data_IF_389831358007
#
_entry.id   IF_389831358007
#
_cell.length_a   1.000
_cell.length_b   1.000
_cell.length_c   1.000
_cell.angle_alpha   90.00
_cell.angle_beta   90.00
_cell.angle_gamma   90.00
#
_symmetry.space_group_name_H-M   'P 1'
#
loop_
_entity.id
_entity.type
_entity.pdbx_description
1 polymer ?
#
# COMPACT_ATOMS: atom_id res chain seq x y z
N UNK A 1 34.32 10.49 -69.96
CA UNK A 1 34.63 10.69 -68.51
C UNK A 1 33.41 10.34 -66.95
N UNK A 2 34.36 9.76 -66.07
CA UNK A 2 33.62 9.53 -65.15
C UNK A 2 33.95 10.24 -63.96
N UNK A 3 32.74 10.88 -63.34
CA UNK A 3 32.81 11.79 -62.38
C UNK A 3 32.58 11.24 -61.32
N UNK A 4 33.97 10.87 -60.54
CA UNK A 4 34.32 10.48 -59.44
C UNK A 4 33.99 11.79 -58.14
N UNK A 5 32.39 11.48 -57.89
CA UNK A 5 32.04 12.06 -56.08
C UNK A 5 32.97 11.77 -55.15
N UNK A 6 33.25 13.02 -54.56
CA UNK A 6 33.78 12.33 -53.41
C UNK A 6 33.02 12.52 -52.14
N UNK A 7 32.74 11.24 -51.99
CA UNK A 7 32.20 10.68 -50.33
C UNK A 7 32.42 11.93 -49.24
N UNK A 8 31.36 13.14 -48.97
CA UNK A 8 31.96 13.29 -47.49
C UNK A 8 31.68 12.61 -46.36
N UNK A 9 33.04 12.48 -45.86
CA UNK A 9 32.82 11.72 -44.32
C UNK A 9 32.02 12.42 -43.25
N UNK A 10 30.72 11.69 -43.12
CA UNK A 10 29.92 12.54 -42.22
C UNK A 10 30.83 11.93 -41.08
N UNK A 11 31.79 12.78 -39.99
CA UNK A 11 31.79 12.48 -38.84
C UNK A 11 30.79 13.21 -37.92
N UNK A 12 29.94 12.13 -37.24
CA UNK A 12 29.08 12.26 -35.99
C UNK A 12 29.72 13.11 -35.37
N UNK A 13 29.39 14.27 -34.75
CA UNK A 13 29.98 14.92 -33.21
C UNK A 13 29.27 14.28 -32.12
N UNK A 14 30.28 13.45 -31.84
CA UNK A 14 30.65 12.64 -30.19
C UNK A 14 29.99 13.49 -28.97
N UNK A 15 30.71 14.60 -29.60
CA UNK A 15 29.68 15.82 -27.76
C UNK A 15 28.25 15.69 -27.97
N UNK A 16 27.46 15.91 -29.27
CA UNK A 16 26.24 16.35 -29.37
C UNK A 16 25.80 14.45 -28.89
N UNK A 17 26.18 13.91 -29.45
CA UNK A 17 26.02 12.02 -28.97
C UNK A 17 25.70 11.68 -27.43
N UNK A 18 26.74 12.51 -26.67
CA UNK A 18 27.60 12.28 -25.25
C UNK A 18 26.06 13.21 -24.83
N UNK A 19 25.83 14.31 -25.08
CA UNK A 19 24.33 15.24 -24.50
C UNK A 19 23.47 14.44 -24.33
N UNK A 20 22.78 14.20 -25.42
CA UNK A 20 21.54 13.70 -25.45
C UNK A 20 21.58 12.35 -25.21
N UNK A 21 22.88 11.32 -24.55
CA UNK A 21 22.57 10.28 -24.15
C UNK A 21 22.41 10.71 -22.49
N UNK A 22 23.28 11.80 -21.52
CA UNK A 22 23.39 12.16 -20.39
C UNK A 22 21.75 12.34 -20.10
N UNK A 23 21.26 13.63 -21.32
CA UNK A 23 20.42 14.25 -20.77
C UNK A 23 19.17 13.12 -20.47
N UNK A 24 19.41 11.83 -21.32
CA UNK A 24 18.17 10.86 -21.31
C UNK A 24 18.12 10.07 -20.37
N UNK A 25 19.23 9.57 -20.15
CA UNK A 25 19.85 9.31 -18.63
C UNK A 25 19.45 10.06 -17.34
N UNK A 26 19.67 11.70 -17.21
CA UNK A 26 19.09 12.10 -15.57
C UNK A 26 17.83 12.28 -16.29
N UNK A 27 16.69 12.42 -17.36
CA UNK A 27 15.40 12.41 -17.35
C UNK A 27 15.16 10.73 -17.12
N UNK A 28 15.32 9.81 -17.50
CA UNK A 28 15.36 8.82 -16.74
C UNK A 28 15.28 8.19 -15.62
N UNK A 29 16.27 8.86 -14.50
CA UNK A 29 16.30 8.99 -13.26
C UNK A 29 15.92 9.67 -12.72
N UNK A 30 15.48 11.06 -12.73
CA UNK A 30 14.58 11.83 -12.32
C UNK A 30 13.09 11.49 -12.17
N UNK A 31 12.78 10.47 -13.31
CA UNK A 31 11.27 10.18 -14.17
C UNK A 31 11.25 8.81 -13.05
N UNK A 32 12.43 7.91 -12.69
CA UNK A 32 11.81 6.71 -12.42
C UNK A 32 11.03 6.73 -11.00
N UNK A 33 10.41 6.62 -10.79
CA UNK A 33 9.54 6.79 -9.20
C UNK A 33 9.62 5.10 -9.03
N UNK A 34 10.50 4.66 -7.94
CA UNK A 34 10.91 3.25 -7.12
C UNK A 34 9.51 3.06 -6.02
N UNK A 35 8.79 2.38 -7.07
CA UNK A 35 7.64 1.16 -5.90
C UNK A 35 7.95 0.74 -4.79
N UNK A 36 7.62 1.68 -3.64
CA UNK A 36 7.91 1.26 -2.46
C UNK A 36 7.29 -0.66 -2.53
N UNK A 37 8.40 -1.46 -1.75
CA UNK A 37 7.93 -2.82 -1.96
C UNK A 37 6.83 -3.12 -0.93
N UNK A 38 5.79 -3.83 -1.32
CA UNK A 38 4.83 -4.33 -0.69
C UNK A 38 4.92 -5.17 0.13
N UNK A 39 4.39 -5.26 1.59
CA UNK A 39 4.82 -5.94 3.04
C UNK A 39 4.05 -7.10 2.79
N UNK A 40 2.63 -7.43 1.89
CA UNK A 40 2.26 -8.79 1.18
C UNK A 40 1.98 -8.44 -0.20
N UNK A 41 2.85 -9.00 -0.84
CA UNK A 41 2.52 -9.52 -2.10
C UNK A 41 1.42 -10.40 -2.52
N UNK A 42 0.45 -9.83 -2.69
CA UNK A 42 -0.71 -10.75 -3.53
C UNK A 42 -1.08 -10.28 -4.94
N UNK A 43 -1.34 -11.63 -5.64
CA UNK A 43 -1.74 -11.48 -6.72
C UNK A 43 -3.49 -11.24 -7.18
N UNK A 44 -3.59 -10.10 -7.13
CA UNK A 44 -5.36 -9.54 -7.38
C UNK A 44 -6.07 -10.22 -8.61
N UNK A 45 -7.15 -10.68 -8.36
CA UNK A 45 -8.62 -11.33 -9.41
C UNK A 45 -8.45 -9.76 -10.58
N UNK A 46 -8.62 -10.81 -11.54
CA UNK A 46 -8.73 -10.22 -12.60
C UNK A 46 -10.43 -9.23 -13.02
N UNK A 47 -10.14 -8.33 -13.41
CA UNK A 47 -11.54 -7.72 -13.82
C UNK A 47 -11.53 -6.69 -15.07
N UNK A 48 -12.32 -6.27 -15.41
CA UNK A 48 -12.73 -5.90 -16.87
C UNK A 48 -13.58 -4.01 -16.22
N UNK A 49 -14.02 -4.16 -15.06
CA UNK A 49 -14.11 -2.77 -14.49
C UNK A 49 -13.41 -2.12 -14.02
N UNK A 50 -13.11 -0.51 -14.45
CA UNK A 50 -12.41 -0.12 -13.87
C UNK A 50 -12.76 1.24 -13.01
N UNK A 51 -12.67 1.03 -12.21
CA UNK A 51 -13.39 2.38 -11.34
C UNK A 51 -11.76 2.76 -9.95
N UNK A 52 -11.54 4.23 -10.48
CA UNK A 52 -10.68 4.59 -9.36
C UNK A 52 -11.01 4.74 -7.87
N UNK A 53 -10.09 4.18 -7.27
CA UNK A 53 -10.09 4.55 -5.56
C UNK A 53 -9.99 5.96 -5.46
N UNK A 54 -10.72 6.19 -4.14
CA UNK A 54 -10.06 7.52 -3.45
C UNK A 54 -8.27 7.48 -3.70
N UNK A 55 -8.29 8.71 -3.78
CA UNK A 55 -6.39 8.73 -2.98
C UNK A 55 -6.47 9.33 -1.80
N UNK A 56 -7.66 10.00 -0.86
CA UNK A 56 -7.84 10.03 0.35
C UNK A 56 -8.67 9.77 1.06
N UNK A 57 -8.46 9.26 2.02
CA UNK A 57 -10.00 8.41 3.20
C UNK A 57 -10.40 7.55 2.67
N UNK A 58 -9.33 6.44 2.51
CA UNK A 58 -9.17 5.37 2.16
C UNK A 58 -8.54 4.30 3.27
N UNK A 59 -9.16 3.32 3.46
CA UNK A 59 -8.17 2.54 4.26
C UNK A 59 -8.02 1.24 3.36
N UNK A 60 -7.39 0.00 3.31
CA UNK A 60 -7.11 -0.90 2.54
C UNK A 60 -7.06 -2.21 3.14
N UNK A 61 -7.25 -3.24 3.48
CA UNK A 61 -7.61 -4.67 3.91
C UNK A 61 -6.60 -5.06 2.94
N UNK A 62 -5.27 -6.00 2.92
CA UNK A 62 -4.92 -6.90 2.39
C UNK A 62 -4.71 -8.13 2.95
N UNK A 63 -5.92 -9.05 1.90
CA UNK A 63 -5.77 -10.72 2.44
C UNK A 63 -5.04 -11.36 1.49
N UNK A 64 -4.02 -12.08 2.26
CA UNK A 64 -3.33 -13.06 1.47
C UNK A 64 -2.75 -14.19 2.19
N UNK A 65 -2.82 -15.40 2.05
CA UNK A 65 -2.19 -16.46 2.37
C UNK A 65 -2.36 -16.55 4.28
N UNK A 66 -3.76 -16.66 4.56
CA UNK A 66 -4.31 -16.44 5.24
C UNK A 66 -4.46 -15.45 6.29
N UNK A 67 -3.60 -14.34 6.06
CA UNK A 67 -3.08 -13.41 6.84
C UNK A 67 -3.92 -11.88 6.28
N UNK A 68 -4.11 -10.81 7.49
CA UNK A 68 -4.69 -9.81 6.90
C UNK A 68 -3.76 -8.60 7.18
N UNK A 69 -3.58 -7.46 6.39
CA UNK A 69 -2.84 -6.72 6.21
C UNK A 69 -3.21 -5.47 6.58
N UNK A 70 -3.19 -4.10 7.36
CA UNK A 70 -4.17 -3.10 6.94
C UNK A 70 -3.07 -1.92 6.59
N UNK A 71 -3.54 -1.26 5.72
CA UNK A 71 -3.21 0.50 5.25
C UNK A 71 -4.23 1.40 5.42
N UNK A 72 -3.62 2.58 5.85
CA UNK A 72 -5.10 4.19 6.20
C UNK A 72 -3.82 5.04 5.01
N UNK A 73 -4.53 5.62 4.27
CA UNK A 73 -4.16 6.97 3.34
C UNK A 73 -4.00 8.11 4.34
N UNK A 74 -3.15 8.82 4.40
CA UNK A 74 -3.01 10.25 5.18
C UNK A 74 -2.30 9.52 6.54
N UNK A 75 -1.45 10.48 6.55
CA UNK A 75 -0.33 10.43 8.03
C UNK A 75 -1.03 11.24 9.13
N UNK A 76 -2.14 11.97 9.27
CA UNK A 76 -2.97 12.49 10.28
C UNK A 76 -3.55 11.70 10.65
N UNK A 77 -3.87 11.10 9.99
CA UNK A 77 -5.04 9.68 10.29
C UNK A 77 -4.65 8.33 10.79
N UNK A 78 -3.13 8.09 10.62
CA UNK A 78 -2.68 7.10 11.31
C UNK A 78 -1.88 7.32 12.40
N UNK A 79 -1.79 8.63 12.70
CA UNK A 79 -1.15 9.16 14.20
C UNK A 79 -2.12 9.08 15.04
N UNK A 80 -3.37 9.43 14.52
CA UNK A 80 -4.59 9.60 15.72
C UNK A 80 -5.32 8.00 15.82
N UNK A 81 -5.12 7.46 14.72
CA UNK A 81 -5.96 6.01 14.61
C UNK A 81 -4.20 5.03 16.19
N UNK A 82 -3.68 5.21 15.70
CA UNK A 82 -2.29 4.84 16.54
C UNK A 82 -2.19 5.11 17.89
N UNK A 83 -3.24 6.53 18.80
CA UNK A 83 -3.35 7.30 19.67
C UNK A 83 -4.55 6.31 20.12
N UNK A 84 -5.53 6.56 19.60
CA UNK A 84 -6.62 5.79 20.20
C UNK A 84 -6.82 4.11 20.48
N UNK A 85 -5.88 3.92 19.19
CA UNK A 85 -5.59 2.27 19.72
C UNK A 85 -4.12 2.10 20.98
N UNK A 86 -3.44 2.73 21.13
CA UNK A 86 -2.34 2.88 22.15
C UNK A 86 -3.14 3.15 23.73
N UNK A 87 -4.53 3.87 23.50
CA UNK A 87 -5.38 4.15 24.91
C UNK A 87 -6.25 3.41 25.04
N UNK A 88 -6.64 2.51 24.21
CA UNK A 88 -7.45 1.25 24.20
C UNK A 88 -6.62 0.05 24.89
N UNK A 89 -5.70 -0.60 24.06
CA UNK A 89 -4.75 -1.54 24.12
C UNK A 89 -3.83 -0.87 25.36
N UNK A 90 -3.38 -0.23 26.16
CA UNK A 90 -2.57 0.10 27.24
C UNK A 90 -0.78 0.42 26.24
N UNK A 91 -1.33 0.64 25.51
CA UNK A 91 0.96 0.16 24.88
C UNK A 91 0.95 1.49 24.23
N UNK A 92 2.25 2.00 25.20
CA UNK A 92 2.48 3.20 24.73
C UNK A 92 3.35 3.68 23.67
N UNK A 93 3.33 4.69 22.49
CA UNK A 93 4.02 4.79 21.72
C UNK A 93 4.98 5.95 21.67
N UNK A 94 5.80 6.24 21.61
CA UNK A 94 7.04 7.62 21.73
C UNK A 94 6.55 8.17 20.37
N UNK A 95 6.72 10.07 20.36
CA UNK A 95 6.53 10.93 18.89
C UNK A 95 7.56 9.86 17.93
N UNK A 96 8.85 9.21 18.51
CA UNK A 96 9.28 8.77 17.34
C UNK A 96 8.82 7.49 16.38
N UNK A 97 7.69 6.69 17.33
CA UNK A 97 7.47 5.53 17.02
C UNK A 97 5.63 5.76 16.12
N UNK A 98 5.27 6.74 16.50
CA UNK A 98 4.47 7.62 16.23
C UNK A 98 4.62 8.38 14.40
N UNK A 99 5.59 9.04 14.60
CA UNK A 99 6.56 9.61 13.24
C UNK A 99 6.63 8.46 12.02
N UNK A 100 7.33 7.24 12.67
CA UNK A 100 7.41 5.76 11.97
C UNK A 100 6.19 5.34 11.52
N UNK A 101 4.98 5.46 11.87
CA UNK A 101 3.77 5.01 11.98
C UNK A 101 3.14 5.61 10.53
N UNK A 102 3.47 7.03 10.90
CA UNK A 102 3.28 7.68 10.22
C UNK A 102 3.54 7.48 8.40
N UNK A 103 4.16 7.05 8.24
CA UNK A 103 5.19 6.77 6.98
C UNK A 103 5.29 5.48 6.65
N UNK A 104 4.97 4.31 7.44
CA UNK A 104 4.73 3.31 7.26
C UNK A 104 3.38 2.79 6.26
N UNK A 105 3.40 2.12 5.61
CA UNK A 105 2.93 1.80 4.65
C UNK A 105 1.45 0.84 5.01
N UNK A 106 1.71 -0.47 5.17
CA UNK A 106 0.93 -1.56 5.25
C UNK A 106 1.51 -2.05 6.38
N UNK A 107 0.50 -2.53 7.51
CA UNK A 107 1.15 -3.50 8.48
C UNK A 107 0.06 -4.41 9.38
N UNK A 108 1.11 -5.84 9.61
CA UNK A 108 -0.13 -6.69 9.35
C UNK A 108 0.66 -7.56 11.27
N UNK A 109 1.19 -7.13 11.75
CA UNK A 109 1.05 -7.71 13.36
C UNK A 109 0.08 -7.23 14.61
N UNK A 110 0.14 -8.39 15.60
CA UNK A 110 -0.93 -7.36 16.92
C UNK A 110 -0.27 -5.92 17.16
N UNK A 111 -0.92 -5.63 18.29
CA UNK A 111 -0.34 -3.77 18.54
C UNK A 111 1.07 -4.05 19.58
N UNK A 112 0.95 -5.31 20.29
CA UNK A 112 1.85 -5.80 21.55
C UNK A 112 3.38 -5.66 20.27
N UNK A 113 3.22 -6.28 19.09
CA UNK A 113 4.24 -6.43 18.57
C UNK A 113 4.44 -5.22 17.11
N UNK A 114 3.59 -4.39 17.49
CA UNK A 114 3.76 -3.24 16.27
C UNK A 114 5.20 -2.06 16.80
N UNK A 115 5.52 -2.10 17.77
CA UNK A 115 6.80 -1.10 18.23
C UNK A 115 8.24 -1.72 17.63
N UNK A 116 7.96 -3.53 18.02
CA UNK A 116 9.57 -4.10 17.55
C UNK A 116 9.72 -3.90 15.15
N UNK A 117 8.44 -3.86 15.00
CA UNK A 117 8.31 -3.51 13.50
C UNK A 117 8.63 -1.99 13.52
N UNK A 118 8.35 -1.21 13.93
CA UNK A 118 8.62 0.20 13.94
C UNK A 118 10.12 0.94 14.25
N UNK A 119 10.74 -0.16 14.77
CA UNK A 119 12.14 -0.54 15.41
C UNK A 119 13.10 -0.88 13.83
N UNK A 120 12.32 -1.57 13.45
CA UNK A 120 12.87 -2.01 12.14
C UNK A 120 13.64 -1.01 11.07
N UNK A 121 14.81 -1.43 10.18
CA UNK A 121 14.68 -0.57 9.14
C UNK A 121 13.51 -0.87 7.71
N UNK A 122 13.00 -0.27 6.86
CA UNK A 122 12.02 -0.50 5.80
C UNK A 122 12.08 -1.14 5.26
N UNK A 123 13.41 -1.68 4.96
CA UNK A 123 13.41 -2.48 4.20
C UNK A 123 13.87 -4.25 4.65
N UNK A 124 13.64 -4.06 5.96
CA UNK A 124 14.08 -5.59 6.59
C UNK A 124 12.31 -5.30 7.09
N UNK A 125 11.46 -4.75 7.17
CA UNK A 125 9.87 -5.12 7.44
C UNK A 125 9.18 -6.05 6.72
N UNK A 126 9.08 -5.56 5.61
CA UNK A 126 8.89 -6.35 4.25
C UNK A 126 9.46 -8.02 4.82
N UNK A 127 10.77 -8.45 4.87
CA UNK A 127 10.98 -9.69 5.02
C UNK A 127 11.10 -10.07 6.96
N UNK A 128 10.74 -9.07 7.26
CA UNK A 128 10.19 -10.01 8.71
C UNK A 128 8.83 -10.97 8.86
N UNK A 129 8.62 -11.12 7.36
CA UNK A 129 7.48 -12.55 8.02
C UNK A 129 6.54 -12.28 8.77
N UNK A 130 5.52 -10.78 8.86
CA UNK A 130 4.75 -10.35 9.65
C UNK A 130 3.67 -11.45 9.58
N UNK A 131 2.78 -11.95 11.41
CA UNK A 131 2.51 -12.77 11.22
C UNK A 131 0.43 -12.29 10.45
N UNK A 132 0.32 -11.30 10.76
CA UNK A 132 -1.13 -10.93 10.26
C UNK A 132 -1.89 -9.83 11.60
N UNK A 133 -3.06 -9.14 11.52
CA UNK A 133 -3.65 -8.94 12.27
C UNK A 133 -4.62 -9.60 13.00
N UNK A 134 -4.68 -9.90 14.12
CA UNK A 134 -5.45 -10.71 14.59
C UNK A 134 -6.84 -10.46 14.38
N UNK A 135 -7.67 -11.76 13.90
CA UNK A 135 -9.49 -11.70 13.68
C UNK A 135 -9.88 -12.19 14.03
N UNK A 136 -9.80 -13.35 15.06
CA UNK A 136 -10.44 -14.11 15.71
C UNK A 136 -11.04 -13.61 16.80
N UNK A 137 -12.55 -14.66 17.02
CA UNK A 137 -13.66 -13.78 17.93
C UNK A 137 -12.78 -13.54 19.44
N UNK A 138 -12.00 -13.87 19.81
CA UNK A 138 -11.61 -13.70 21.31
C UNK A 138 -10.35 -12.68 21.08
N UNK A 139 -10.01 -12.17 20.07
CA UNK A 139 -8.87 -11.12 19.76
C UNK A 139 -9.25 -10.22 18.35
N UNK A 140 -9.98 -9.44 18.23
CA UNK A 140 -10.51 -8.78 17.11
C UNK A 140 -9.75 -7.82 16.80
N UNK A 141 -8.15 -7.64 16.87
CA UNK A 141 -7.53 -6.39 16.93
C UNK A 141 -7.97 -6.17 15.54
N UNK A 142 -8.43 -6.30 14.48
CA UNK A 142 -8.94 -5.79 13.15
C UNK A 142 -9.89 -4.96 13.17
N UNK A 143 -10.81 -5.40 13.78
CA UNK A 143 -12.31 -4.80 14.15
C UNK A 143 -11.58 -3.64 14.84
N UNK A 144 -11.36 -3.42 15.68
CA UNK A 144 -10.91 -2.91 16.28
C UNK A 144 -9.67 -1.45 15.91
N UNK A 145 -8.85 -1.85 14.92
CA UNK A 145 -8.21 -0.75 13.87
C UNK A 145 -9.23 -0.26 12.82
N UNK A 146 -9.90 -0.80 12.35
CA UNK A 146 -10.83 0.17 11.61
C UNK A 146 -12.19 0.57 12.41
N UNK A 147 -12.24 0.27 13.23
CA UNK A 147 -13.28 1.67 14.17
C UNK A 147 -12.49 2.61 14.57
N UNK A 148 -11.16 2.52 15.30
CA UNK A 148 -10.59 3.51 15.03
C UNK A 148 -10.13 4.50 14.50
N UNK A 149 -9.55 3.99 12.67
CA UNK A 149 -9.70 4.48 12.09
C UNK A 149 -10.68 5.41 11.00
N UNK A 150 -12.02 4.83 11.00
CA UNK A 150 -13.09 5.40 10.81
C UNK A 150 -13.56 7.18 12.03
N UNK A 151 -13.30 6.44 13.00
CA UNK A 151 -12.94 7.57 14.08
C UNK A 151 -12.41 8.91 14.06
N UNK A 152 -11.20 8.73 13.35
CA UNK A 152 -9.80 9.00 13.55
C UNK A 152 -10.08 9.94 12.09
N UNK A 153 -10.81 9.04 11.12
CA UNK A 153 -10.84 10.14 10.07
C UNK A 153 -12.26 10.92 10.00
N UNK A 154 -13.23 10.77 10.70
CA UNK A 154 -13.86 11.93 11.06
C UNK A 154 -14.00 12.65 11.64
N UNK A 155 -13.27 12.80 13.08
CA UNK A 155 -12.92 13.57 13.95
C UNK A 155 -11.81 15.10 12.92
N UNK A 156 -10.77 14.16 12.14
CA UNK A 156 -9.95 14.85 11.40
C UNK A 156 -10.24 15.42 9.68
N UNK A 157 -11.46 15.04 9.23
CA UNK A 157 -11.39 15.39 8.32
C UNK A 157 -13.87 15.57 7.78
N UNK A 158 -14.05 15.23 9.02
CA UNK A 158 -15.45 15.61 8.85
C UNK A 158 -15.90 14.48 7.58
N UNK A 159 -15.38 13.20 6.90
CA UNK A 159 -15.30 12.28 6.35
C UNK A 159 -15.49 10.79 6.82
N UNK A 160 -16.54 10.00 6.27
CA UNK A 160 -16.15 8.36 6.13
C UNK A 160 -14.75 7.96 5.79
N UNK A 161 -14.81 7.19 6.35
CA UNK A 161 -12.84 6.39 5.62
C UNK A 161 -13.85 5.27 4.71
N UNK A 162 -13.58 5.11 3.63
CA UNK A 162 -13.75 4.01 2.57
C UNK A 162 -12.63 3.03 2.57
N UNK A 163 -13.17 2.02 2.62
CA UNK A 163 -12.73 0.32 2.76
C UNK A 163 -12.73 0.03 1.79
N UNK A 164 -11.69 -0.87 0.55
CA UNK A 164 -10.89 -1.58 0.05
C UNK A 164 -10.33 -2.52 0.25
N UNK A 165 -10.84 -3.90 0.06
CA UNK A 165 -10.29 -4.90 0.04
C UNK A 165 -9.58 -5.48 -1.13
N UNK A 166 -8.09 -6.14 -0.53
CA UNK A 166 -7.15 -6.73 -1.63
C UNK A 166 -7.14 -8.23 -1.75
N UNK A 167 -7.64 -8.80 -1.81
CA UNK A 167 -7.57 -9.85 -2.15
C UNK A 167 -6.54 -10.86 -3.13
N UNK A 168 -5.75 -12.04 -2.65
CA UNK A 168 -4.77 -12.76 -3.04
C UNK A 168 -5.91 -13.86 -4.12
N UNK A 169 -5.52 -14.17 -5.51
CA UNK A 169 -6.40 -14.31 -6.11
C UNK A 169 -6.96 -16.10 -5.72
N UNK A 170 -5.71 -16.58 -5.06
CA UNK A 170 -5.60 -17.88 -4.24
C UNK A 170 -6.28 -18.04 -2.97
N UNK A 171 -6.27 -16.90 -2.67
CA UNK A 171 -6.76 -16.98 -0.84
C UNK A 171 -8.33 -17.70 -1.11
N UNK A 172 -8.87 -18.85 0.18
CA UNK A 172 -9.58 -18.96 0.56
C UNK A 172 -11.37 -18.29 0.57
N UNK A 173 -11.99 -18.41 -0.12
CA UNK A 173 -13.14 -17.58 0.48
C UNK A 173 -13.36 -17.27 1.98
N UNK A 174 -13.38 -18.41 2.55
CA UNK A 174 -13.62 -18.43 4.14
C UNK A 174 -12.73 -17.37 4.90
N UNK A 175 -11.61 -17.02 4.60
CA UNK A 175 -10.76 -16.24 5.58
C UNK A 175 -11.08 -14.71 4.77
N UNK A 176 -11.40 -14.55 3.29
CA UNK A 176 -11.69 -12.93 2.66
C UNK A 176 -13.57 -12.62 3.10
N UNK A 177 -14.11 -13.97 3.73
CA UNK A 177 -15.84 -13.78 4.41
C UNK A 177 -15.83 -13.36 5.84
N UNK A 178 -14.62 -14.23 6.36
CA UNK A 178 -14.15 -13.39 7.92
C UNK A 178 -13.87 -12.05 7.72
N UNK A 179 -13.37 -11.10 6.80
CA UNK A 179 -13.16 -9.87 6.90
C UNK A 179 -14.07 -9.14 6.82
N UNK A 180 -14.89 -9.88 5.84
CA UNK A 180 -16.15 -8.88 4.90
C UNK A 180 -17.29 -9.07 6.19
N UNK A 181 -17.38 -10.28 6.76
CA UNK A 181 -18.18 -10.30 8.29
C UNK A 181 -17.81 -9.16 9.64
N UNK A 182 -16.69 -9.53 9.19
CA UNK A 182 -16.12 -7.49 10.57
C UNK A 182 -16.39 -6.81 9.73
N UNK A 183 -16.44 -6.18 8.73
CA UNK A 183 -17.12 -4.72 8.33
C UNK A 183 -18.22 -4.71 8.56
N UNK A 184 -19.35 -6.00 8.06
CA UNK A 184 -20.61 -5.93 8.19
C UNK A 184 -20.96 -5.72 9.53
N UNK A 185 -21.16 -6.16 10.76
CA UNK A 185 -20.86 -6.30 12.15
C UNK A 185 -20.66 -4.79 12.60
N UNK A 186 -19.62 -4.08 11.56
CA UNK A 186 -19.66 -2.98 12.01
C UNK A 186 -20.86 -1.60 11.24
N UNK A 187 -21.83 -2.16 10.31
CA UNK A 187 -22.25 -1.14 9.69
C UNK A 187 -21.84 -0.96 8.46
N UNK A 188 -20.27 -1.65 7.79
CA UNK A 188 -20.07 -1.43 7.10
C UNK A 188 -20.16 -1.77 5.40
N UNK A 189 -21.36 -1.33 5.03
CA UNK A 189 -22.07 -2.72 4.04
C UNK A 189 -21.27 -2.16 2.56
N UNK A 190 -20.94 -1.05 2.06
CA UNK A 190 -20.33 -0.67 1.13
C UNK A 190 -18.34 -0.72 1.39
N UNK A 191 -18.13 -1.41 0.29
CA UNK A 191 -16.50 -1.66 0.41
C UNK A 191 -16.14 -2.47 -1.01
N UNK A 192 -14.54 -1.26 -1.61
CA UNK A 192 -14.43 -2.02 -3.11
C UNK A 192 -13.43 -3.24 -3.25
N UNK A 193 -13.80 -3.91 -4.26
CA UNK A 193 -12.50 -5.26 -4.24
C UNK A 193 -11.45 -4.32 -5.40
N UNK A 194 -10.29 -4.68 -4.43
CA UNK A 194 -8.95 -4.57 -5.72
C UNK A 194 -8.62 -5.71 -6.73
N UNK A 195 -8.83 -4.48 -7.78
CA UNK A 195 -8.90 -5.85 -8.72
C UNK A 195 -7.67 -5.59 -10.10
N UNK A 196 -6.79 -6.66 -10.76
CA UNK A 196 -5.89 -6.34 -11.55
C UNK A 196 -6.71 -5.78 -13.06
N UNK A 197 -5.94 -5.03 -14.09
CA UNK A 197 -6.73 -5.17 -15.30
C UNK A 197 -6.65 -6.29 -15.79
N UNK A 198 -8.21 -7.12 -16.32
CA UNK A 198 -7.92 -8.22 -17.35
C UNK A 198 -7.62 -7.62 -19.11
N UNK A 199 -6.37 -7.77 -19.39
CA UNK A 199 -6.24 -7.69 -20.58
C UNK A 199 -7.14 -8.29 -21.81
N UNK A 200 -7.39 -7.37 -22.77
CA UNK A 200 -8.40 -7.73 -23.87
C UNK A 200 -7.56 -8.52 -24.46
N UNK A 201 -7.40 -10.14 -24.40
CA UNK A 201 -7.17 -11.11 -25.40
C UNK A 201 -8.08 -10.63 -26.86
N UNK A 202 -7.50 -10.22 -27.85
CA UNK A 202 -7.95 -10.10 -29.49
C UNK A 202 -7.85 -11.65 -29.50
#
# INVERSE_FOLDING_TARGET
>A
MAIKMKKKSTSTDMTAMCDVAFLLLTFFILTATAKAPEVLPVDTPKSTVQTKLPEKNLATLTVGKGKVFFDIKGKDVRVRTLELMSNKYNVKFSDEDQNKFAVMESFGVPIQSLKQILDMKPADRSKAGQPGIPKDSLDNQLADWIQNARIANIELRDKELEIAIKGDEKEEYPVIKRVMDILQDQKINSFSLVTGLRGKEF
#
